data_IF_037705845967
#
_entry.id   IF_037705845967
#
_cell.length_a   1.000
_cell.length_b   1.000
_cell.length_c   1.000
_cell.angle_alpha   90.00
_cell.angle_beta   90.00
_cell.angle_gamma   90.00
#
_symmetry.space_group_name_H-M   'P 1'
#
loop_
_entity.id
_entity.type
_entity.pdbx_description
1 polymer ?
#
# COMPACT_ATOMS: atom_id res chain seq x y z
N UNK A 1 -3.45 12.29 -24.47
CA UNK A 1 -4.06 11.68 -23.12
C UNK A 1 -4.82 12.73 -22.15
N UNK A 2 -5.68 12.36 -21.78
CA UNK A 2 -6.69 13.60 -21.39
C UNK A 2 -6.50 13.76 -19.72
N UNK A 3 -6.86 14.74 -19.27
CA UNK A 3 -6.61 15.69 -17.91
C UNK A 3 -7.44 14.77 -16.94
N UNK A 4 -8.42 14.30 -17.35
CA UNK A 4 -9.56 13.45 -16.34
C UNK A 4 -8.89 11.89 -16.31
N UNK A 5 -8.34 11.18 -17.48
CA UNK A 5 -7.90 10.12 -17.41
C UNK A 5 -6.26 10.19 -15.97
N UNK A 6 -5.32 11.16 -16.44
CA UNK A 6 -4.62 11.26 -15.39
C UNK A 6 -5.05 11.15 -14.09
N UNK A 7 -6.06 12.35 -13.48
CA UNK A 7 -6.61 12.44 -12.19
C UNK A 7 -7.24 11.07 -11.91
N UNK A 8 -8.07 10.53 -12.62
CA UNK A 8 -8.61 9.53 -12.28
C UNK A 8 -7.83 8.26 -11.89
N UNK A 9 -6.36 7.83 -12.93
CA UNK A 9 -5.46 7.16 -12.42
C UNK A 9 -4.53 7.10 -11.17
N UNK A 10 -4.11 8.77 -11.20
CA UNK A 10 -3.45 9.01 -9.56
C UNK A 10 -4.26 9.08 -8.80
N UNK A 11 -5.85 8.82 -8.65
CA UNK A 11 -6.06 8.62 -7.24
C UNK A 11 -6.48 7.30 -7.08
N UNK A 12 -6.63 6.50 -8.36
CA UNK A 12 -7.10 4.92 -8.02
C UNK A 12 -5.28 4.31 -7.71
N UNK A 13 -4.42 4.78 -8.13
CA UNK A 13 -2.82 4.33 -8.02
C UNK A 13 -2.86 4.95 -6.21
N UNK A 14 -3.52 5.98 -5.76
CA UNK A 14 -3.18 6.40 -4.57
C UNK A 14 -3.74 5.74 -3.97
N UNK A 15 -5.38 5.40 -3.94
CA UNK A 15 -6.23 4.57 -3.38
C UNK A 15 -5.48 2.85 -2.98
N UNK A 16 -5.09 2.33 -4.16
CA UNK A 16 -4.70 1.09 -4.11
C UNK A 16 -3.27 0.75 -2.85
N UNK A 17 -2.39 1.77 -3.69
CA UNK A 17 -1.25 2.47 -2.22
C UNK A 17 -1.62 2.26 -1.24
N UNK A 18 -2.76 2.61 -0.89
CA UNK A 18 -2.75 3.18 0.95
C UNK A 18 -3.64 1.61 1.25
N UNK A 19 -4.31 1.17 0.12
CA UNK A 19 -5.11 -0.02 0.48
C UNK A 19 -4.32 -1.21 0.75
N UNK A 20 -3.16 -1.56 0.06
CA UNK A 20 -2.31 -2.50 -0.02
C UNK A 20 -1.54 -2.37 1.64
N UNK A 21 -1.09 -0.92 1.85
CA UNK A 21 -0.58 -0.64 2.90
C UNK A 21 -1.16 -1.30 3.97
N UNK A 22 -2.31 -1.04 4.07
CA UNK A 22 -3.27 -1.90 5.57
C UNK A 22 -3.46 -3.06 5.37
N UNK A 23 -3.87 -3.41 3.89
CA UNK A 23 -3.48 -4.94 3.93
C UNK A 23 -2.32 -5.75 4.58
N UNK A 24 -0.79 -5.12 4.17
CA UNK A 24 0.09 -6.05 4.74
C UNK A 24 0.19 -5.63 6.67
N UNK A 25 -0.46 -4.69 6.99
CA UNK A 25 -0.68 -4.23 8.50
C UNK A 25 -1.67 -5.59 8.92
N UNK A 26 -2.82 -5.67 8.14
CA UNK A 26 -3.94 -6.63 8.30
C UNK A 26 -3.67 -8.21 8.42
N UNK A 27 -2.79 -8.30 7.22
CA UNK A 27 -2.05 -9.77 7.05
C UNK A 27 -1.49 -10.34 8.31
N UNK A 28 -0.59 -9.14 8.63
CA UNK A 28 0.29 -9.62 10.06
C UNK A 28 -0.24 -9.92 11.39
N UNK A 29 -1.43 -9.07 11.41
CA UNK A 29 -2.67 -9.26 12.41
C UNK A 29 -3.07 -10.58 12.78
N UNK A 30 -3.28 -10.83 11.32
CA UNK A 30 -4.21 -12.33 10.84
C UNK A 30 -3.09 -13.20 11.47
N UNK A 31 -2.00 -13.30 10.66
CA UNK A 31 -0.88 -14.20 10.95
C UNK A 31 -0.66 -14.44 12.34
N UNK A 32 -0.57 -12.99 13.19
CA UNK A 32 -0.76 -13.48 14.50
C UNK A 32 -2.04 -13.24 15.48
N UNK A 33 -3.07 -14.00 14.28
CA UNK A 33 -3.81 -14.46 15.16
C UNK A 33 -5.09 -12.99 16.10
N UNK A 34 -4.52 -11.76 15.56
CA UNK A 34 -5.56 -11.10 16.37
C UNK A 34 -6.39 -10.16 15.45
N UNK A 35 -6.42 -10.67 14.21
CA UNK A 35 -7.27 -10.43 13.16
C UNK A 35 -8.41 -11.57 12.39
N UNK A 36 -9.30 -11.68 12.33
CA UNK A 36 -10.10 -13.22 11.41
C UNK A 36 -10.08 -13.06 10.23
N UNK A 37 -9.96 -12.01 9.31
CA UNK A 37 -9.89 -11.79 7.89
C UNK A 37 -9.26 -10.92 7.80
N UNK A 38 -8.22 -10.30 6.89
CA UNK A 38 -7.52 -10.08 6.40
C UNK A 38 -7.95 -8.89 5.67
N UNK A 39 -8.71 -9.55 4.68
CA UNK A 39 -9.15 -8.75 3.46
C UNK A 39 -9.89 -7.95 3.58
N UNK A 40 -10.60 -7.74 5.34
CA UNK A 40 -11.74 -6.90 5.95
C UNK A 40 -10.73 -5.54 6.32
N UNK A 41 -10.89 -4.63 5.84
CA UNK A 41 -10.06 -3.09 5.97
C UNK A 41 -11.04 -2.29 6.09
N UNK A 42 -10.78 -0.89 6.69
CA UNK A 42 -11.30 0.27 6.76
C UNK A 42 -10.43 1.59 5.85
N UNK A 43 -10.75 1.82 4.97
CA UNK A 43 -10.14 2.25 3.61
C UNK A 43 -11.34 3.51 2.97
N UNK A 44 -11.69 4.68 3.71
CA UNK A 44 -12.21 5.26 3.39
C UNK A 44 -11.78 6.16 1.74
N UNK A 45 -13.00 6.18 1.18
CA UNK A 45 -12.79 6.93 -0.23
C UNK A 45 -12.04 8.80 -0.39
N UNK A 46 -12.15 9.37 1.11
CA UNK A 46 -11.22 10.42 0.79
C UNK A 46 -10.08 10.22 1.75
N UNK A 47 -9.82 9.11 1.71
CA UNK A 47 -8.36 8.21 2.22
C UNK A 47 -7.78 8.35 3.85
N UNK A 48 -7.82 9.09 4.33
CA UNK A 48 -7.90 9.90 5.43
C UNK A 48 -8.19 8.63 6.95
N UNK A 49 -7.49 8.82 7.58
CA UNK A 49 -7.99 7.34 8.98
C UNK A 49 -8.30 6.62 8.32
N UNK A 50 -7.79 5.80 6.68
CA UNK A 50 -7.55 4.55 6.73
C UNK A 50 -6.63 3.17 7.79
N UNK A 51 -7.27 2.52 7.83
CA UNK A 51 -6.95 1.43 9.32
C UNK A 51 -6.65 -0.03 8.52
N UNK A 52 -6.48 -0.86 9.55
CA UNK A 52 -5.80 -2.74 9.13
C UNK A 52 -7.75 -3.01 9.61
N UNK A 53 -8.22 -2.28 10.25
CA UNK A 53 -9.50 -2.29 11.40
C UNK A 53 -10.83 -3.36 10.43
N UNK A 54 -11.24 -4.32 11.04
CA UNK A 54 -10.87 -4.38 12.78
C UNK A 54 -9.62 -5.45 13.28
N UNK A 55 -9.44 -5.03 14.00
CA UNK A 55 -8.61 -6.01 14.78
C UNK A 55 -8.94 -6.35 16.62
N UNK A 56 -8.22 -6.94 16.73
CA UNK A 56 -8.83 -7.19 18.33
C UNK A 56 -7.22 -6.66 19.23
N UNK A 57 -7.88 -5.59 19.77
CA UNK A 57 -7.07 -4.95 20.60
C UNK A 57 -6.60 -5.48 21.82
N UNK A 58 -7.22 -5.92 22.27
CA UNK A 58 -6.84 -6.91 23.74
C UNK A 58 -5.50 -8.08 23.00
N UNK A 59 -5.72 -8.49 21.81
CA UNK A 59 -4.34 -9.46 21.28
C UNK A 59 -3.12 -8.05 20.73
N UNK A 60 -3.40 -7.26 19.83
CA UNK A 60 -2.60 -6.79 19.71
C UNK A 60 -1.42 -6.05 20.43
N UNK A 61 -2.06 -5.74 21.53
CA UNK A 61 -1.51 -5.21 22.76
C UNK A 61 -0.70 -6.25 23.36
N UNK A 62 -0.82 -7.26 23.38
CA UNK A 62 -0.08 -8.69 24.11
C UNK A 62 0.85 -9.29 22.72
N UNK A 63 1.09 -8.73 21.91
CA UNK A 63 2.13 -8.90 20.90
C UNK A 63 3.54 -8.67 21.59
N UNK A 64 4.24 -9.73 21.56
CA UNK A 64 5.65 -9.27 21.55
C UNK A 64 6.97 -8.19 20.75
N UNK A 65 7.69 -7.68 21.24
CA UNK A 65 8.52 -6.78 20.35
C UNK A 65 8.35 -6.82 18.80
N UNK A 66 9.10 -8.40 18.61
CA UNK A 66 9.38 -8.40 17.19
C UNK A 66 8.37 -8.71 16.28
N UNK A 67 7.09 -9.04 16.92
CA UNK A 67 5.34 -8.99 16.34
C UNK A 67 4.83 -7.66 15.94
N UNK A 68 5.33 -6.52 17.18
CA UNK A 68 4.73 -5.43 17.07
C UNK A 68 5.44 -4.51 15.97
N UNK A 69 7.29 -5.01 15.84
CA UNK A 69 8.09 -4.35 14.50
C UNK A 69 7.12 -5.27 13.11
N UNK A 70 7.33 -6.49 12.80
CA UNK A 70 6.28 -7.15 12.25
C UNK A 70 5.45 -6.48 11.43
N UNK A 71 4.51 -6.11 12.50
CA UNK A 71 2.73 -5.22 12.32
C UNK A 71 3.27 -4.11 11.59
N UNK A 72 3.90 -3.32 12.43
CA UNK A 72 4.34 -1.61 12.02
C UNK A 72 5.21 -2.05 10.57
N UNK A 73 6.15 -2.55 10.26
CA UNK A 73 7.18 -2.32 8.90
C UNK A 73 6.14 -3.11 7.95
N UNK A 74 5.07 -3.62 8.38
CA UNK A 74 4.29 -4.48 7.04
C UNK A 74 3.79 -4.05 6.20
N UNK A 75 2.99 -2.86 6.13
CA UNK A 75 2.43 -1.87 5.64
C UNK A 75 3.88 -1.27 4.21
N UNK A 76 4.97 -0.77 5.13
CA UNK A 76 5.81 0.12 4.33
C UNK A 76 6.79 -1.14 3.33
N UNK A 77 6.70 -2.62 3.71
CA UNK A 77 7.00 -3.72 3.03
C UNK A 77 6.15 -3.97 2.21
N UNK A 78 5.10 -3.97 2.22
CA UNK A 78 4.26 -4.52 1.02
C UNK A 78 4.25 -2.73 0.05
N UNK A 79 4.19 -1.87 0.04
CA UNK A 79 4.85 -0.35 -0.19
C UNK A 79 5.57 -1.19 -1.59
N UNK A 80 6.79 -0.90 -0.60
CA UNK A 80 8.22 -1.13 -1.49
C UNK A 80 8.30 -2.15 -2.20
N UNK A 81 7.63 -3.14 -2.22
CA UNK A 81 7.83 -4.69 -2.90
C UNK A 81 6.72 -4.39 -4.38
N UNK A 82 5.62 -4.16 -3.94
CA UNK A 82 4.84 -3.60 -5.24
C UNK A 82 5.11 -2.03 -6.03
N UNK A 83 5.79 -1.14 -5.21
CA UNK A 83 5.86 -0.09 -5.81
C UNK A 83 7.45 -0.37 -6.86
N UNK A 84 8.00 -1.00 -5.95
CA UNK A 84 9.62 -1.61 -6.41
C UNK A 84 9.06 -2.62 -8.07
N UNK A 85 8.14 -3.23 -7.91
CA UNK A 85 7.82 -4.19 -9.06
C UNK A 85 7.27 -3.89 -9.82
N UNK A 86 6.26 -2.75 -9.88
CA UNK A 86 5.66 -1.92 -11.06
C UNK A 86 7.11 -0.87 -11.81
N UNK A 87 8.33 -0.17 -10.99
CA UNK A 87 8.94 0.19 -11.37
C UNK A 87 9.93 -0.38 -12.67
N UNK A 88 10.39 -2.05 -12.03
CA UNK A 88 10.75 -3.12 -12.57
C UNK A 88 10.23 -3.26 -13.73
N UNK A 89 9.01 -3.33 -13.74
CA UNK A 89 8.19 -3.61 -15.11
C UNK A 89 8.34 -2.39 -16.02
N UNK A 90 8.16 -1.40 -15.36
CA UNK A 90 8.31 0.70 -16.51
C UNK A 90 9.52 0.66 -16.97
N UNK A 91 10.60 0.05 -16.43
CA UNK A 91 12.22 -0.09 -16.74
C UNK A 91 12.67 -0.71 -17.83
N UNK A 92 11.96 -1.93 -17.59
CA UNK A 92 11.79 -3.78 -18.11
C UNK A 92 11.54 -3.64 -19.61
N UNK A 93 10.45 -3.13 -19.78
CA UNK A 93 9.58 -3.34 -21.16
C UNK A 93 9.32 -1.79 -21.65
N UNK A 94 10.65 -1.64 -22.50
CA UNK A 94 10.50 -0.12 -23.75
C UNK A 94 8.86 -0.21 -24.17
N UNK A 95 8.47 -1.26 -24.75
CA UNK A 95 7.32 -1.70 -25.29
C UNK A 95 6.35 -0.81 -24.60
N UNK A 96 5.84 -1.15 -23.27
CA UNK A 96 5.04 -0.34 -22.80
C UNK A 96 4.74 0.93 -23.26
N UNK A 97 5.65 1.61 -23.29
CA UNK A 97 5.41 3.18 -23.91
C UNK A 97 4.68 2.91 -25.41
N UNK A 98 3.88 2.20 -25.99
CA UNK A 98 3.22 2.05 -26.96
C UNK A 98 1.90 1.64 -26.85
N UNK A 99 1.69 2.07 -25.46
CA UNK A 99 0.34 1.83 -24.65
C UNK A 99 0.74 2.51 -23.23
N UNK A 100 0.14 3.84 -23.42
CA UNK A 100 0.77 5.13 -23.02
C UNK A 100 -0.67 4.75 -21.59
N UNK A 101 -1.64 4.51 -21.67
CA UNK A 101 -2.05 3.96 -20.79
C UNK A 101 -1.65 3.18 -19.29
N UNK A 102 -1.55 2.01 -19.76
CA UNK A 102 -1.01 1.24 -18.82
C UNK A 102 0.71 2.03 -18.34
N UNK A 103 1.55 2.87 -19.47
CA UNK A 103 2.29 3.19 -18.66
C UNK A 103 2.26 3.90 -18.11
N UNK A 104 1.42 4.57 -17.78
CA UNK A 104 0.93 5.87 -17.09
C UNK A 104 0.48 5.62 -15.91
N UNK A 105 -0.40 4.85 -15.77
CA UNK A 105 -0.79 3.73 -14.71
C UNK A 105 0.17 2.77 -13.94
N UNK A 106 1.14 2.67 -14.22
CA UNK A 106 2.06 1.58 -13.62
C UNK A 106 3.35 2.68 -12.86
N UNK A 107 3.72 3.77 -13.95
CA UNK A 107 4.33 4.36 -13.28
C UNK A 107 3.70 5.51 -12.22
N UNK A 108 2.62 5.71 -12.52
CA UNK A 108 1.82 6.37 -10.98
C UNK A 108 1.49 5.41 -9.79
N UNK A 109 1.47 4.14 -10.18
CA UNK A 109 1.33 3.25 -9.38
C UNK A 109 2.51 3.25 -8.79
N UNK A 110 3.84 3.10 -9.23
CA UNK A 110 4.97 2.70 -8.55
C UNK A 110 5.23 3.92 -7.84
N UNK A 111 4.93 5.17 -8.32
CA UNK A 111 5.43 6.20 -7.75
C UNK A 111 4.56 6.51 -6.08
N UNK A 112 2.98 6.21 -6.61
CA UNK A 112 2.05 6.38 -5.18
C UNK A 112 2.68 5.44 -4.19
N UNK A 113 2.73 4.28 -4.42
CA UNK A 113 4.06 3.17 -3.74
C UNK A 113 5.11 3.51 -2.69
N UNK A 114 5.92 4.16 -3.59
CA UNK A 114 7.48 4.26 -2.97
C UNK A 114 6.82 5.78 -2.37
N UNK A 115 6.17 7.05 -2.69
CA UNK A 115 5.69 7.90 -2.07
C UNK A 115 5.51 7.49 -0.60
N UNK A 116 4.34 6.36 -0.37
CA UNK A 116 3.53 6.23 0.50
C UNK A 116 4.72 5.53 1.71
N UNK A 117 5.63 4.58 1.08
CA UNK A 117 6.51 3.90 1.70
C UNK A 117 7.82 5.12 2.44
N UNK A 118 8.01 6.05 1.72
CA UNK A 118 8.98 7.02 2.09
C UNK A 118 8.39 8.17 3.58
N UNK A 119 6.67 8.38 3.31
CA UNK A 119 6.52 9.09 3.67
C UNK A 119 6.32 8.38 5.57
N UNK A 120 6.39 7.41 5.35
CA UNK A 120 6.61 6.88 6.83
C UNK A 120 7.87 6.68 7.52
N UNK A 121 8.86 6.34 6.48
CA UNK A 121 10.43 6.82 6.75
C UNK A 121 10.70 7.33 7.38
N UNK A 122 10.79 8.71 7.01
CA UNK A 122 10.75 9.98 6.81
C UNK A 122 10.34 10.70 7.89
N UNK A 123 8.87 11.08 7.86
CA UNK A 123 7.97 11.68 8.28
C UNK A 123 7.62 11.14 10.02
N UNK A 124 7.36 10.33 9.74
CA UNK A 124 6.89 9.49 11.04
C UNK A 124 7.49 8.47 11.77
N UNK A 125 8.93 9.50 12.27
CA UNK A 125 10.20 9.39 13.25
C UNK A 125 10.11 10.18 14.25
#
# INVERSE_FOLDING_TARGET
MSTFYLVVSTYVALYLAIWMHEAGHALAYWRFGCKENFWKLRVPLYLFGSSPAPVNEACATRLNPSQQLIVAASGVVVNCLFGAFALLIVLSIDSLVAIPFVYVFLYLFSLCHLLEAGSYLVINS
#
